data_IF_317294839675
#
_entry.id   IF_317294839675
#
_cell.length_a   1.000
_cell.length_b   1.000
_cell.length_c   1.000
_cell.angle_alpha   90.00
_cell.angle_beta   90.00
_cell.angle_gamma   90.00
#
_symmetry.space_group_name_H-M   'P 1'
#
loop_
_entity.id
_entity.type
_entity.pdbx_description
1 polymer ?
#
# COMPACT_ATOMS: atom_id res chain seq x y z
N UNK A 1 -16.10 40.67 -21.48
CA UNK A 1 -15.00 40.87 -22.96
C UNK A 1 -13.52 41.20 -21.96
N UNK A 2 -12.62 40.97 -22.58
CA UNK A 2 -11.18 40.37 -22.28
C UNK A 2 -10.95 39.08 -21.30
N UNK A 3 -10.24 38.57 -21.56
CA UNK A 3 -8.84 37.90 -23.47
C UNK A 3 -8.22 37.04 -22.45
N UNK A 4 -8.00 35.86 -23.73
CA UNK A 4 -7.23 34.96 -23.17
C UNK A 4 -6.09 35.14 -23.64
N UNK A 5 -5.18 35.02 -23.05
CA UNK A 5 -3.60 35.29 -23.45
C UNK A 5 -3.06 33.89 -22.87
N UNK A 6 -2.56 32.67 -23.80
CA UNK A 6 -1.65 31.56 -24.00
C UNK A 6 -0.53 31.90 -24.26
N UNK A 7 0.55 31.96 -23.82
CA UNK A 7 2.03 32.23 -23.90
C UNK A 7 2.81 31.32 -24.20
N UNK A 8 3.25 30.40 -25.41
CA UNK A 8 3.90 29.84 -25.70
C UNK A 8 5.45 30.23 -25.56
N UNK A 9 6.47 29.79 -24.85
CA UNK A 9 7.61 30.04 -25.03
C UNK A 9 8.35 28.88 -24.90
N UNK A 10 9.22 28.74 -26.32
CA UNK A 10 10.34 27.90 -26.76
C UNK A 10 10.96 27.83 -25.61
N UNK A 11 11.45 26.56 -25.53
CA UNK A 11 12.51 25.51 -24.53
C UNK A 11 13.80 25.97 -25.90
N UNK A 12 15.34 26.57 -25.53
CA UNK A 12 16.27 26.05 -26.10
C UNK A 12 16.89 24.93 -25.21
N UNK A 13 17.42 24.42 -26.39
CA UNK A 13 18.14 22.58 -25.88
C UNK A 13 19.87 23.61 -25.58
N UNK A 14 20.10 23.14 -24.79
CA UNK A 14 21.46 23.48 -23.91
C UNK A 14 22.23 22.41 -23.57
N UNK A 15 23.39 21.80 -24.30
CA UNK A 15 23.69 20.64 -23.88
C UNK A 15 25.04 21.28 -23.37
N UNK A 16 25.10 21.31 -21.98
CA UNK A 16 26.68 21.39 -21.23
C UNK A 16 27.04 19.96 -20.58
N UNK A 17 28.11 19.35 -21.29
CA UNK A 17 28.96 18.50 -20.65
C UNK A 17 30.00 18.86 -19.51
N UNK A 18 29.14 18.30 -18.47
CA UNK A 18 30.94 18.59 -17.20
C UNK A 18 30.94 17.54 -17.15
N UNK A 19 32.58 17.65 -16.59
CA UNK A 19 32.84 16.70 -16.49
C UNK A 19 33.61 16.56 -15.21
N UNK A 20 32.98 15.70 -13.71
CA UNK A 20 33.05 15.99 -12.58
C UNK A 20 33.59 14.46 -12.44
N UNK A 21 35.01 14.47 -11.68
CA UNK A 21 35.46 13.15 -10.96
C UNK A 21 35.01 13.48 -9.56
N UNK A 22 34.36 12.45 -9.17
CA UNK A 22 33.87 12.28 -8.01
C UNK A 22 34.65 10.91 -7.49
N UNK A 23 35.52 11.17 -6.27
CA UNK A 23 36.17 10.10 -5.70
C UNK A 23 35.06 9.35 -4.74
N UNK A 24 34.62 7.89 -5.11
CA UNK A 24 34.07 6.94 -4.84
C UNK A 24 34.03 6.88 -2.85
N UNK A 25 33.59 7.16 -2.10
CA UNK A 25 33.59 6.51 -0.38
C UNK A 25 32.91 5.36 -0.48
N UNK A 26 33.35 4.28 -0.50
CA UNK A 26 32.59 3.48 -0.31
C UNK A 26 31.52 3.39 0.81
N UNK A 27 30.05 3.17 0.46
CA UNK A 27 28.58 3.24 1.24
C UNK A 27 29.14 1.77 1.46
N UNK A 28 29.80 1.74 3.55
CA UNK A 28 29.15 0.77 4.42
C UNK A 28 27.45 0.69 3.71
N UNK A 29 26.83 -0.14 2.74
CA UNK A 29 25.89 -0.31 2.34
C UNK A 29 25.29 -1.60 3.20
N UNK A 30 23.93 -0.84 4.08
CA UNK A 30 23.75 -1.46 5.64
C UNK A 30 23.19 -3.48 4.68
N UNK A 31 23.43 -4.37 4.46
CA UNK A 31 22.83 -5.54 4.06
C UNK A 31 21.31 -5.07 3.95
N UNK A 32 21.10 -5.28 2.44
CA UNK A 32 19.37 -5.60 2.72
C UNK A 32 19.37 -6.88 3.19
N UNK A 33 18.81 -6.58 4.51
CA UNK A 33 18.16 -7.72 5.07
C UNK A 33 17.07 -8.19 4.34
N UNK A 34 17.47 -9.11 3.11
CA UNK A 34 16.28 -9.85 2.77
C UNK A 34 15.36 -10.49 3.73
N UNK A 35 14.21 -9.70 3.89
CA UNK A 35 12.47 -9.99 4.52
C UNK A 35 12.50 -10.89 3.52
N UNK A 36 13.08 -12.22 3.43
CA UNK A 36 12.40 -13.50 2.35
C UNK A 36 11.43 -13.14 1.87
N UNK A 37 10.60 -12.57 1.27
CA UNK A 37 8.78 -12.21 0.79
C UNK A 37 8.29 -13.11 1.44
N UNK A 38 7.78 -13.12 2.91
CA UNK A 38 7.30 -14.07 3.41
C UNK A 38 5.79 -14.08 2.85
N UNK A 39 5.95 -15.42 1.69
CA UNK A 39 4.47 -15.61 1.10
C UNK A 39 3.46 -15.82 2.14
N UNK A 40 3.75 -15.34 3.74
CA UNK A 40 2.39 -15.69 3.97
C UNK A 40 1.31 -14.87 3.87
N UNK A 41 0.11 -15.08 2.89
CA UNK A 41 -1.25 -14.71 2.76
C UNK A 41 -1.41 -13.64 3.66
N UNK A 42 -1.21 -13.58 5.08
CA UNK A 42 -1.38 -12.60 5.64
C UNK A 42 -0.40 -11.28 5.77
N UNK A 43 0.70 -11.43 5.36
CA UNK A 43 1.57 -10.38 5.94
C UNK A 43 2.00 -9.55 7.02
N UNK A 44 2.90 -8.97 7.31
CA UNK A 44 2.59 -8.34 8.46
C UNK A 44 3.29 -6.64 8.24
N UNK A 45 3.20 -5.80 8.79
CA UNK A 45 3.48 -4.42 8.87
C UNK A 45 4.31 -3.73 9.86
N UNK A 46 5.57 -2.89 9.57
CA UNK A 46 6.00 -2.53 10.94
C UNK A 46 5.47 -1.15 11.07
N UNK A 47 4.98 -0.57 12.11
CA UNK A 47 4.42 0.46 12.48
C UNK A 47 5.50 1.90 12.42
N UNK A 48 7.20 1.01 12.64
CA UNK A 48 8.27 2.39 11.99
C UNK A 48 8.34 2.84 11.37
N UNK A 49 7.96 4.14 11.12
CA UNK A 49 8.30 5.24 9.63
C UNK A 49 9.21 4.70 9.18
N UNK A 50 8.98 4.85 7.77
CA UNK A 50 10.07 3.73 6.96
C UNK A 50 9.92 2.21 6.63
N UNK A 51 9.78 1.72 7.12
CA UNK A 51 9.39 -0.12 7.67
C UNK A 51 8.14 -0.17 7.36
N UNK A 52 7.24 0.19 7.36
CA UNK A 52 5.88 -0.17 7.10
C UNK A 52 5.49 -1.10 6.16
N UNK A 53 5.90 -0.70 5.03
CA UNK A 53 5.89 -1.25 3.02
C UNK A 53 4.86 -1.57 2.97
N UNK A 54 3.64 -0.88 3.31
CA UNK A 54 2.16 -0.57 3.05
C UNK A 54 2.11 0.08 2.10
N UNK A 55 0.93 0.00 1.08
CA UNK A 55 0.87 0.76 -0.26
C UNK A 55 0.18 1.66 0.33
N UNK A 56 0.68 3.24 -0.45
CA UNK A 56 0.38 4.41 -0.10
C UNK A 56 -1.70 4.55 -0.01
N UNK A 57 -1.89 3.24 -0.47
CA UNK A 57 -3.47 2.89 -0.35
C UNK A 57 -3.96 2.53 0.52
N UNK A 58 -3.33 2.07 1.44
CA UNK A 58 -3.17 1.30 2.68
C UNK A 58 -2.68 2.24 4.03
N UNK A 59 -2.99 1.28 4.85
CA UNK A 59 -2.37 1.76 6.40
C UNK A 59 -1.84 0.52 7.19
N UNK A 60 -0.88 1.08 8.17
CA UNK A 60 -0.22 -0.03 9.17
C UNK A 60 -1.34 0.09 10.28
N UNK A 61 -2.05 -1.06 10.79
CA UNK A 61 -2.97 -1.01 11.81
C UNK A 61 -2.65 -2.11 12.78
N UNK A 62 -2.74 -1.98 14.03
CA UNK A 62 -2.58 -3.10 14.90
C UNK A 62 -3.86 -3.64 15.79
N UNK A 63 -3.81 -5.07 14.73
CA UNK A 63 -5.04 -6.05 15.16
C UNK A 63 -5.43 -6.76 16.25
N UNK A 64 -4.15 -6.06 17.74
CA UNK A 64 -4.21 -6.73 18.72
C UNK A 64 -3.10 -7.02 18.88
N UNK A 65 -2.54 -8.24 18.67
CA UNK A 65 -0.87 -8.36 18.88
C UNK A 65 -0.12 -8.53 17.39
N UNK A 66 -0.86 -8.21 16.53
CA UNK A 66 0.29 -8.48 15.58
C UNK A 66 -0.35 -6.44 14.09
N UNK A 67 0.44 -6.60 13.49
CA UNK A 67 0.18 -5.17 12.90
C UNK A 67 0.10 -5.60 11.07
N UNK A 68 -0.71 -5.36 10.33
CA UNK A 68 -1.65 -5.65 8.94
C UNK A 68 -1.18 -4.53 8.29
N UNK A 69 -1.43 -4.33 7.05
CA UNK A 69 -1.84 -3.22 6.17
C UNK A 69 -2.98 -3.74 5.93
N UNK A 70 -3.92 -2.63 6.24
CA UNK A 70 -5.41 -2.30 6.08
C UNK A 70 -5.86 -1.26 4.89
N UNK A 71 -6.73 -1.85 3.87
CA UNK A 71 -7.16 -1.03 3.28
C UNK A 71 -7.89 0.06 3.45
N UNK A 72 -8.48 1.50 2.80
CA UNK A 72 -9.72 2.23 3.42
C UNK A 72 -10.79 1.74 3.16
N UNK A 73 -11.67 1.93 4.22
CA UNK A 73 -12.78 2.14 4.35
C UNK A 73 -13.80 1.40 3.34
N UNK A 74 -14.13 0.48 2.63
CA UNK A 74 -14.44 0.31 1.08
C UNK A 74 -14.14 0.37 -0.21
N UNK A 75 -12.82 -0.12 0.31
CA UNK A 75 -11.73 -0.55 -0.50
C UNK A 75 -11.46 -1.99 -0.79
N UNK A 76 -10.96 -2.18 -1.60
CA UNK A 76 -10.42 -3.74 -1.70
C UNK A 76 -8.87 -4.09 -2.81
N UNK A 77 -8.44 -5.11 -2.67
CA UNK A 77 -7.24 -4.75 -3.49
C UNK A 77 -7.33 -5.58 -4.78
N UNK A 78 -8.23 -6.60 -4.92
CA UNK A 78 -8.62 -7.00 -6.10
C UNK A 78 -10.07 -7.29 -6.46
N UNK A 79 -10.43 -7.69 -7.89
CA UNK A 79 -11.96 -7.66 -8.14
C UNK A 79 -12.29 -8.97 -7.60
N UNK A 80 -11.45 -10.09 -7.83
CA UNK A 80 -11.46 -11.53 -7.26
C UNK A 80 -11.66 -11.47 -5.57
N UNK A 81 -12.56 -11.84 -5.31
CA UNK A 81 -13.13 -11.98 -3.69
C UNK A 81 -12.46 -13.05 -3.20
N UNK A 82 -11.82 -13.87 -4.05
CA UNK A 82 -11.03 -15.27 -2.98
C UNK A 82 -9.99 -15.02 -3.59
N UNK A 83 -9.19 -14.14 -4.12
CA UNK A 83 -7.85 -13.97 -3.99
C UNK A 83 -7.24 -13.29 -2.51
N UNK A 84 -6.60 -15.00 -1.73
CA UNK A 84 -6.23 -14.34 0.00
C UNK A 84 -4.66 -13.88 -0.72
N UNK A 85 -4.07 -14.28 -1.62
CA UNK A 85 -2.71 -13.56 -1.67
C UNK A 85 -2.41 -12.66 -1.91
N UNK A 86 -3.77 -11.28 -2.29
CA UNK A 86 -4.15 -9.49 -2.03
C UNK A 86 -4.66 -9.45 -1.27
N UNK A 87 -5.89 -10.08 -0.61
CA UNK A 87 -6.77 -9.61 0.31
C UNK A 87 -7.30 -10.37 0.54
N UNK A 88 -8.20 -10.14 2.02
CA UNK A 88 -8.54 -11.39 2.96
C UNK A 88 -9.26 -10.13 4.20
N UNK A 89 -10.22 -10.93 4.66
CA UNK A 89 -10.73 -9.73 6.62
C UNK A 89 -10.37 -10.61 7.62
N UNK A 90 -10.16 -9.81 8.90
CA UNK A 90 -9.66 -10.59 9.96
C UNK A 90 -11.03 -10.27 11.06
N UNK A 91 -11.09 -11.31 11.58
CA UNK A 91 -12.43 -11.33 12.24
C UNK A 91 -12.01 -10.30 13.70
N UNK A 92 -11.36 -9.22 13.61
CA UNK A 92 -10.93 -8.75 14.76
C UNK A 92 -12.16 -7.62 15.02
N UNK A 93 -12.43 -7.40 16.34
CA UNK A 93 -13.83 -6.48 17.18
C UNK A 93 -13.45 -5.27 16.55
N UNK A 94 -14.43 -4.33 15.93
CA UNK A 94 -14.38 -2.54 15.99
C UNK A 94 -13.48 -2.47 14.32
N UNK A 95 -12.82 -3.92 13.46
CA UNK A 95 -12.20 -4.08 12.10
C UNK A 95 -12.41 -4.86 11.49
N UNK A 96 -14.21 -5.29 11.26
CA UNK A 96 -14.85 -6.21 10.77
C UNK A 96 -14.72 -5.28 9.52
N UNK A 97 -15.14 -3.89 8.79
CA UNK A 97 -15.49 -3.34 7.62
C UNK A 97 -13.92 -2.92 6.65
N UNK A 98 -12.92 -3.40 7.87
CA UNK A 98 -11.37 -3.33 6.33
C UNK A 98 -11.32 -4.70 6.21
N UNK A 99 -10.53 -4.62 5.14
CA UNK A 99 -10.12 -5.58 4.30
C UNK A 99 -8.62 -5.19 4.04
N UNK A 100 -7.68 -6.53 4.90
CA UNK A 100 -6.26 -6.37 4.85
C UNK A 100 -5.82 -7.28 3.63
N UNK A 101 -4.43 -6.99 3.66
CA UNK A 101 -3.05 -7.14 2.39
C UNK A 101 -2.12 -7.54 2.74
N UNK A 102 -0.93 -8.22 2.30
CA UNK A 102 0.30 -8.24 2.23
C UNK A 102 0.61 -7.04 2.06
N UNK A 103 2.19 -6.53 2.98
CA UNK A 103 2.63 -5.38 2.48
C UNK A 103 2.68 -5.44 0.58
N UNK A 104 3.10 -3.97 0.45
CA UNK A 104 3.10 -3.21 -1.19
C UNK A 104 2.07 -3.88 -2.12
N UNK A 105 1.03 -3.93 -1.38
CA UNK A 105 -0.17 -4.47 -1.84
C UNK A 105 -1.24 -3.34 -2.08
N UNK A 106 -1.59 -2.46 -3.52
CA UNK A 106 -2.56 -1.86 -4.06
C UNK A 106 -3.65 -1.82 -3.18
N UNK A 107 -4.58 -1.28 -2.63
CA UNK A 107 -5.78 -1.39 -2.69
C UNK A 107 -6.69 -0.15 -2.80
N UNK A 108 -7.06 -0.16 -4.14
CA UNK A 108 -7.92 1.19 -4.79
C UNK A 108 -9.15 -0.01 -5.32
N UNK A 109 -9.51 -0.74 -5.27
CA UNK A 109 -10.55 -1.33 -6.08
C UNK A 109 -11.90 -0.85 -5.32
N UNK A 110 -12.88 -0.46 -5.82
CA UNK A 110 -14.04 -0.49 -4.59
C UNK A 110 -14.76 -1.64 -4.40
N UNK A 111 -15.34 -1.90 -3.53
CA UNK A 111 -15.98 -2.85 -2.71
C UNK A 111 -17.44 -2.95 -3.17
N UNK A 112 -18.16 -4.09 -3.75
CA UNK A 112 -19.33 -4.10 -3.59
C UNK A 112 -20.48 -3.39 -3.44
N UNK A 113 -20.39 -2.76 -1.81
CA UNK A 113 -21.06 -2.12 -1.18
C UNK A 113 -20.27 -1.42 -0.58
N UNK A 114 -19.49 0.35 -0.69
CA UNK A 114 -18.15 0.77 -0.34
C UNK A 114 -19.13 1.79 0.20
N UNK A 115 -20.16 1.92 0.67
CA UNK A 115 -21.28 2.59 1.30
C UNK A 115 -21.97 1.92 2.64
N UNK A 116 -22.20 0.72 2.72
CA UNK A 116 -21.99 0.41 3.78
C UNK A 116 -21.59 0.70 5.08
N UNK A 117 -22.34 -0.19 6.07
CA UNK A 117 -21.94 0.49 7.75
C UNK A 117 -21.43 -0.51 8.39
N UNK A 118 -20.27 -0.87 8.96
CA UNK A 118 -19.52 -1.72 9.83
C UNK A 118 -19.32 -2.79 8.93
N UNK A 119 -19.74 -3.99 9.36
CA UNK A 119 -19.19 -4.91 8.56
C UNK A 119 -20.09 -5.54 7.34
N UNK A 120 -20.61 -4.79 7.04
CA UNK A 120 -21.52 -4.37 5.62
C UNK A 120 -20.32 -4.42 4.79
N UNK A 121 -19.32 -3.35 4.79
CA UNK A 121 -18.17 -3.22 3.80
C UNK A 121 -17.81 -3.89 3.75
N UNK A 122 -17.46 -4.35 2.26
CA UNK A 122 -16.61 -5.18 1.55
C UNK A 122 -16.82 -6.43 1.92
N UNK A 123 -18.24 -6.76 2.31
CA UNK A 123 -18.36 -8.34 3.05
C UNK A 123 -18.40 -9.46 2.27
N UNK A 124 -18.39 -9.42 0.61
CA UNK A 124 -17.83 -9.94 -0.44
C UNK A 124 -16.59 -10.61 -0.04
N UNK A 125 -15.55 -9.78 0.56
CA UNK A 125 -14.34 -10.27 0.70
C UNK A 125 -14.05 -11.03 1.90
N UNK A 126 -13.54 -12.39 1.62
CA UNK A 126 -13.64 -13.91 2.36
C UNK A 126 -12.61 -12.97 4.00
N UNK A 127 -13.80 -13.95 4.50
CA UNK A 127 -12.79 -13.82 5.85
C UNK A 127 -11.72 -15.18 6.02
N UNK A 128 -10.65 -14.70 6.70
CA UNK A 128 -9.36 -15.81 6.96
C UNK A 128 -9.01 -15.91 8.19
N UNK A 129 -9.21 -16.80 8.52
CA UNK A 129 -8.90 -17.52 9.99
C UNK A 129 -7.41 -18.07 9.89
N UNK A 130 -6.58 -18.25 8.86
CA UNK A 130 -5.02 -18.57 8.81
C UNK A 130 -4.22 -17.49 9.08
N UNK A 131 -4.64 -16.37 9.45
CA UNK A 131 -3.82 -15.11 10.29
C UNK A 131 -3.80 -14.83 11.53
N UNK A 132 -2.41 -14.93 12.77
CA UNK A 132 -2.67 -14.39 14.07
C UNK A 132 -3.48 -12.98 13.87
N UNK A 133 -3.82 -12.09 14.96
CA UNK A 133 -4.47 -11.45 14.95
C UNK A 133 -3.72 -10.38 16.01
#
# INVERSE_FOLDING_TARGET
>A
MHLTTTTTTLFPLLLLLSTTTTATPTPSNPTPSTSTPSTSTCGTCNPLSGENHCDITTSCINTGTRFHCACRAGYKASPNNWDNTKQFRLNVPGYQFLVFTPEYTQCDTLCDNPYGASAQLCSEVRLWEGCAV
#
